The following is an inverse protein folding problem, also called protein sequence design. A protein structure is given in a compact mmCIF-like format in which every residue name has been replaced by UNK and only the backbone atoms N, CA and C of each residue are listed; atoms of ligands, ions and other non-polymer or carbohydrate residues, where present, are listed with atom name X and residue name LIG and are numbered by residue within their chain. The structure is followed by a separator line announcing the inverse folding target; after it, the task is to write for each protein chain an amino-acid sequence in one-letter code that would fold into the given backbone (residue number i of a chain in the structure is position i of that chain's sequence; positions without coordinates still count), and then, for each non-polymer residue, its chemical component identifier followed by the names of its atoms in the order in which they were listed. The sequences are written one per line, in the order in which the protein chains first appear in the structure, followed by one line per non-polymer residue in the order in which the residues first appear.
data_IF_654653614201
#
_entry.id   IF_654653614201
#
_cell.length_a   1.000
_cell.length_b   1.000
_cell.length_c   1.000
_cell.angle_alpha   90.00
_cell.angle_beta   90.00
_cell.angle_gamma   90.00
#
_symmetry.space_group_name_H-M   'P 1'
#
loop_
_entity.id
_entity.type
_entity.pdbx_description
1 polymer ?
#
# COMPACT_ATOMS: atom_id res chain seq x y z
N UNK A 1 6.16 15.49 7.78
CA UNK A 1 5.70 15.05 6.74
C UNK A 1 7.02 14.13 6.37
N UNK A 2 6.47 12.69 5.84
CA UNK A 2 8.14 12.17 5.87
C UNK A 2 7.46 11.41 4.17
N UNK A 3 9.18 11.60 3.58
CA UNK A 3 8.94 11.40 2.02
C UNK A 3 10.23 10.19 1.49
N UNK A 4 9.80 8.96 1.25
CA UNK A 4 11.02 8.07 0.84
C UNK A 4 10.53 7.69 -0.65
N UNK A 5 12.51 8.37 -0.45
CA UNK A 5 12.75 8.28 -2.06
C UNK A 5 13.89 7.57 -2.44
N UNK A 6 14.62 7.29 -3.75
CA UNK A 6 15.56 6.35 -3.97
C UNK A 6 16.89 7.31 -3.73
N UNK A 7 17.61 6.65 -3.77
CA UNK A 7 19.27 7.31 -3.29
C UNK A 7 19.41 7.97 -4.03
N UNK A 8 19.30 7.79 -5.42
CA UNK A 8 20.17 8.77 -6.66
C UNK A 8 19.03 9.87 -6.68
N UNK A 9 17.98 10.35 -5.64
CA UNK A 9 17.44 11.50 -5.97
C UNK A 9 17.79 12.91 -6.00
N UNK A 10 18.08 13.66 -6.93
CA UNK A 10 18.60 14.77 -6.77
C UNK A 10 18.79 15.55 -5.63
N UNK A 11 20.12 15.91 -5.21
CA UNK A 11 20.50 16.55 -3.58
C UNK A 11 19.62 17.89 -3.69
N UNK A 12 19.57 18.97 -4.73
CA UNK A 12 18.53 20.06 -4.83
C UNK A 12 17.24 19.74 -4.60
N UNK A 13 16.48 18.62 -4.87
CA UNK A 13 14.99 18.48 -4.72
C UNK A 13 15.16 18.16 -3.29
N UNK A 14 15.67 17.07 -2.40
CA UNK A 14 15.72 16.78 -1.17
C UNK A 14 16.05 18.18 -0.21
N UNK A 15 16.79 18.71 -0.52
CA UNK A 15 16.91 20.11 0.24
C UNK A 15 16.38 21.09 0.24
N UNK A 16 15.29 21.18 -1.38
CA UNK A 16 14.13 21.96 -1.57
C UNK A 16 12.79 20.98 -0.34
N UNK A 17 12.76 20.15 -0.27
CA UNK A 17 11.55 19.78 0.46
C UNK A 17 12.01 19.80 1.82
N UNK A 18 12.84 19.38 2.15
CA UNK A 18 13.35 19.82 3.83
C UNK A 18 13.28 20.95 4.18
N UNK A 19 13.86 21.83 3.23
CA UNK A 19 13.20 23.45 3.82
C UNK A 19 12.03 24.02 3.97
N UNK A 20 11.36 22.78 3.09
CA UNK A 20 9.61 23.39 3.73
C UNK A 20 9.05 21.96 4.56
N UNK A 21 9.77 21.18 5.12
CA UNK A 21 9.89 20.63 6.65
C UNK A 21 9.01 19.42 6.29
N UNK A 22 9.72 18.92 5.20
CA UNK A 22 9.59 17.53 4.95
C UNK A 22 10.57 17.10 5.10
N UNK A 23 10.81 15.51 5.87
CA UNK A 23 11.63 14.50 6.53
C UNK A 23 11.66 13.46 4.83
N UNK A 24 12.98 13.75 4.46
CA UNK A 24 13.61 13.17 2.95
C UNK A 24 14.15 11.83 3.71
N UNK A 25 13.58 10.84 3.24
CA UNK A 25 14.48 8.90 3.73
C UNK A 25 14.68 8.69 2.28
N UNK A 26 16.20 8.76 2.30
CA UNK A 26 16.52 7.65 0.93
C UNK A 26 17.01 6.19 1.33
N UNK A 27 15.95 5.57 0.26
CA UNK A 27 16.14 4.02 0.54
C UNK A 27 16.56 3.60 -0.23
N UNK A 28 16.96 1.79 -0.30
CA UNK A 28 17.19 1.23 -1.78
C UNK A 28 16.36 0.98 -2.88
N UNK A 29 16.93 0.56 -3.81
CA UNK A 29 16.09 0.08 -5.26
C UNK A 29 15.66 -1.55 -4.62
N UNK A 30 14.48 -1.98 -4.89
CA UNK A 30 13.98 -3.34 -5.20
C UNK A 30 13.97 -3.32 -6.99
N UNK A 31 13.58 -4.59 -7.19
CA UNK A 31 13.19 -4.42 -8.75
C UNK A 31 11.75 -4.09 -9.18
N UNK A 32 10.83 -3.55 -8.57
CA UNK A 32 10.06 -3.12 -8.26
C UNK A 32 9.52 -1.64 -8.15
N UNK A 33 10.79 -0.89 -7.71
CA UNK A 33 10.78 0.48 -7.22
C UNK A 33 11.41 0.64 -5.60
N UNK A 34 10.94 1.33 -4.83
CA UNK A 34 11.97 1.40 -3.62
C UNK A 34 11.79 -0.11 -2.76
N UNK A 35 12.65 -0.29 -1.80
CA UNK A 35 12.54 -1.52 -1.07
C UNK A 35 11.79 -1.19 -0.04
N UNK A 36 10.21 -1.58 0.11
CA UNK A 36 9.68 -1.35 0.86
C UNK A 36 9.57 -1.98 2.33
N UNK A 37 10.59 -3.15 2.50
CA UNK A 37 10.93 -3.65 3.71
C UNK A 37 11.62 -3.01 4.42
N UNK A 38 12.45 -2.12 4.32
CA UNK A 38 13.61 -1.20 4.37
C UNK A 38 12.53 0.21 4.98
N UNK A 39 11.83 0.40 4.26
CA UNK A 39 10.68 1.57 4.27
C UNK A 39 9.83 1.48 5.78
N UNK A 40 8.94 0.35 6.10
CA UNK A 40 8.47 -0.29 7.00
C UNK A 40 9.72 -0.15 8.31
N UNK A 41 10.80 -0.53 8.67
CA UNK A 41 11.40 -0.59 9.27
C UNK A 41 11.79 0.83 9.84
N UNK A 42 12.01 1.87 8.70
CA UNK A 42 12.08 3.37 9.15
C UNK A 42 10.85 3.43 9.82
N UNK A 43 9.77 3.26 9.33
CA UNK A 43 8.20 3.73 10.02
C UNK A 43 8.47 3.22 11.02
N UNK A 44 8.61 2.33 11.29
CA UNK A 44 8.60 1.77 12.89
C UNK A 44 9.52 2.04 13.78
N UNK A 45 10.34 2.51 13.38
CA UNK A 45 11.97 3.59 14.35
C UNK A 45 10.94 4.85 14.61
N UNK A 46 10.09 5.35 13.93
CA UNK A 46 9.56 6.48 13.96
C UNK A 46 8.41 6.28 14.62
N UNK A 47 8.31 4.92 15.05
CA UNK A 47 6.77 4.64 16.12
C UNK A 47 5.81 4.42 16.08
N UNK A 48 5.59 4.16 14.27
CA UNK A 48 4.54 3.86 14.18
C UNK A 48 4.10 2.55 13.81
N UNK A 49 3.04 2.13 14.44
CA UNK A 49 2.51 0.80 14.69
C UNK A 49 1.91 0.15 13.52
N UNK A 50 1.23 1.17 12.52
CA UNK A 50 0.08 0.53 11.42
C UNK A 50 0.34 1.46 10.92
N UNK A 51 0.20 1.09 9.41
CA UNK A 51 0.06 2.34 8.37
C UNK A 51 -1.30 1.56 7.20
N UNK A 52 -1.81 2.49 7.46
CA UNK A 52 -3.13 2.41 6.10
C UNK A 52 -2.59 2.75 4.76
N UNK A 53 -2.30 1.76 3.59
CA UNK A 53 -2.34 2.00 2.48
C UNK A 53 -3.24 2.45 1.64
N UNK A 54 -3.87 3.59 1.17
CA UNK A 54 -4.60 4.01 0.43
C UNK A 54 -4.44 3.65 -1.34
N UNK A 55 -3.55 3.56 -1.47
CA UNK A 55 -2.81 3.13 -2.98
C UNK A 55 -1.52 3.62 -3.49
N UNK A 56 -1.19 3.54 -4.30
CA UNK A 56 -1.93 3.11 -6.23
C UNK A 56 -1.90 1.69 -6.30
N UNK A 57 -2.68 1.58 -7.01
CA UNK A 57 -2.21 -0.08 -7.48
C UNK A 57 -0.67 -0.64 -7.39
N UNK A 58 0.04 0.02 -7.89
CA UNK A 58 1.51 -0.33 -7.97
C UNK A 58 2.02 -0.51 -6.83
N UNK A 59 1.39 0.13 -5.97
CA UNK A 59 2.47 0.43 -4.29
C UNK A 59 1.56 -1.00 -3.43
N UNK A 60 -0.28 -1.07 -3.49
CA UNK A 60 -0.47 -1.84 -2.87
C UNK A 60 -0.55 -3.45 -3.39
N UNK A 61 -0.12 -3.43 -5.16
CA UNK A 61 0.49 -4.98 -5.64
C UNK A 61 1.97 -5.36 -4.99
N UNK A 62 2.62 -4.14 -4.94
CA UNK A 62 4.34 -4.52 -4.39
C UNK A 62 3.79 -5.13 -2.76
N UNK A 63 2.97 -4.24 -2.04
CA UNK A 63 3.20 -4.83 -0.71
C UNK A 63 2.37 -6.45 -0.67
N UNK A 64 1.21 -6.91 -1.54
CA UNK A 64 0.86 -7.97 -1.74
C UNK A 64 1.71 -8.93 -1.63
N UNK A 65 2.88 -8.99 -2.96
CA UNK A 65 3.78 -9.99 -3.44
C UNK A 65 4.80 -10.18 -2.29
N UNK A 66 5.38 -8.67 -1.36
CA UNK A 66 6.03 -9.34 -0.22
C UNK A 66 5.55 -9.67 0.62
N UNK A 67 4.19 -10.20 0.91
CA UNK A 67 3.27 -10.68 1.81
C UNK A 67 2.83 -10.04 3.01
N UNK A 68 3.47 -8.34 3.16
CA UNK A 68 3.36 -7.24 3.92
C UNK A 68 1.94 -6.29 4.26
N UNK A 69 1.21 -7.39 3.86
CA UNK A 69 -0.44 -6.50 4.26
C UNK A 69 -0.70 -7.53 5.22
N UNK A 70 -1.34 -7.23 6.22
CA UNK A 70 -2.26 -7.94 7.71
C UNK A 70 -3.70 -7.55 7.24
N UNK A 71 -4.29 -6.56 6.69
CA UNK A 71 -5.68 -6.50 6.75
C UNK A 71 -5.95 -5.88 5.38
N UNK A 72 -6.99 -6.08 5.06
CA UNK A 72 -7.61 -5.66 3.48
C UNK A 72 -8.80 -5.09 4.07
N UNK A 73 -8.96 -3.37 3.53
CA UNK A 73 -10.84 -2.72 3.50
C UNK A 73 -10.37 -2.18 2.26
N UNK A 74 -12.02 -3.23 1.51
CA UNK A 74 -12.54 -3.01 0.15
C UNK A 74 -13.67 -2.66 0.10
N UNK A 75 -13.53 -1.29 -0.42
CA UNK A 75 -15.37 -0.82 -0.70
C UNK A 75 -15.62 -0.89 -1.94
N UNK A 76 -16.49 -2.07 -1.95
CA UNK A 76 -17.14 -2.21 -3.27
C UNK A 76 -18.14 -1.87 -3.59
N UNK A 77 -18.28 -1.17 -5.12
CA UNK A 77 -19.37 0.22 -5.26
C UNK A 77 -20.32 -1.05 -6.00
N UNK A 78 -21.36 -1.12 -6.40
CA UNK A 78 -22.75 -1.09 -7.22
C UNK A 78 -22.49 -0.90 -8.78
N UNK A 79 -21.27 -0.51 -9.29
CA UNK A 79 -20.92 -0.29 -10.59
C UNK A 79 -20.30 -1.07 -11.69
N UNK A 80 -20.23 -1.08 -12.70
CA UNK A 80 -19.54 -1.81 -13.82
C UNK A 80 -18.71 -0.49 -14.44
N UNK A 81 -17.69 -0.93 -14.62
CA UNK A 81 -16.83 -0.57 -15.20
C UNK A 81 -16.02 -0.56 -16.83
N UNK A 82 -16.63 -1.45 -16.88
CA UNK A 82 -16.61 -1.96 -18.61
C UNK A 82 -15.03 -2.06 -18.85
N UNK A 83 -14.65 -2.15 -20.10
CA UNK A 83 -13.51 -2.10 -21.11
C UNK A 83 -12.76 -1.35 -20.51
N UNK A 84 -11.25 -1.28 -20.31
CA UNK A 84 -10.25 -0.50 -20.30
C UNK A 84 -10.37 -0.09 -18.66
N UNK A 85 -11.04 -0.84 -18.06
CA UNK A 85 -10.96 -0.19 -16.45
C UNK A 85 -9.20 -0.97 -15.93
N UNK A 86 -9.08 0.09 -14.71
CA UNK A 86 -7.87 -0.15 -13.92
C UNK A 86 -8.11 -1.39 -13.13
N UNK A 87 -7.58 -2.46 -13.25
CA UNK A 87 -7.75 -3.46 -11.86
C UNK A 87 -7.46 -2.60 -10.79
N UNK A 88 -8.19 -3.22 -9.64
CA UNK A 88 -7.67 -2.85 -8.11
C UNK A 88 -6.85 -3.56 -8.01
N UNK A 89 -6.02 -4.85 -8.38
CA UNK A 89 -5.22 -5.84 -7.81
C UNK A 89 -4.76 -6.51 -8.99
N UNK A 90 -3.41 -5.09 -9.82
CA UNK A 90 -2.36 -5.32 -10.75
C UNK A 90 -2.95 -6.17 -12.39
N UNK A 91 -1.76 -6.23 -12.90
CA UNK A 91 -2.11 -6.57 -14.15
C UNK A 91 -1.31 -7.82 -14.43
N UNK A 92 -0.49 -8.54 -13.75
CA UNK A 92 0.39 -9.86 -14.32
C UNK A 92 0.17 -10.80 -13.28
N UNK A 93 -0.77 -11.23 -13.34
CA UNK A 93 -0.78 -12.93 -13.27
C UNK A 93 -0.83 -13.89 -11.57
N UNK A 94 0.01 -12.88 -10.23
CA UNK A 94 -0.17 -13.29 -9.08
C UNK A 94 -0.95 -12.39 -8.40
N UNK A 95 -2.44 -13.33 -8.80
CA UNK A 95 -3.53 -13.15 -7.97
C UNK A 95 -2.98 -12.64 -5.97
N UNK A 96 -3.94 -11.83 -5.49
CA UNK A 96 -3.91 -11.89 -3.74
C UNK A 96 -4.18 -13.45 -3.44
N UNK A 97 -3.74 -14.42 -3.36
CA UNK A 97 -4.30 -15.21 -2.22
C UNK A 97 -5.58 -14.84 -1.19
N UNK A 98 -6.18 -15.13 -1.67
CA UNK A 98 -8.27 -14.71 -1.11
C UNK A 98 -8.00 -15.63 0.22
N UNK A 99 -7.87 -16.93 -0.31
CA UNK A 99 -7.93 -18.01 0.77
C UNK A 99 -7.04 -17.72 2.61
N UNK A 100 -6.01 -16.62 2.16
CA UNK A 100 -5.41 -16.91 3.50
C UNK A 100 -5.99 -15.20 4.07
N UNK A 101 -6.87 -14.82 3.69
CA UNK A 101 -7.99 -13.92 4.28
C UNK A 101 -9.17 -14.27 4.95
N UNK A 102 -9.23 -14.19 6.27
CA UNK A 102 -10.77 -14.29 6.84
C UNK A 102 -11.57 -12.74 7.23
N UNK A 103 -12.83 -12.89 7.06
CA UNK A 103 -13.79 -11.67 7.49
C UNK A 103 -13.17 -11.10 9.34
N UNK A 104 -12.59 -10.59 8.74
CA UNK A 104 -12.50 -9.50 10.66
C UNK A 104 -13.57 -9.06 11.14
N UNK A 105 -15.10 -8.36 10.33
CA UNK A 105 -16.26 -8.16 11.03
C UNK A 105 -17.16 -8.36 9.46
N UNK A 106 -18.26 -8.48 10.11
CA UNK A 106 -19.51 -8.95 9.05
C UNK A 106 -19.75 -7.40 7.76
N UNK A 107 -19.55 -8.00 6.35
CA UNK A 107 -20.08 -6.77 5.75
C UNK A 107 -20.69 -5.54 6.07
N UNK A 108 -20.50 -4.47 5.89
CA UNK A 108 -20.95 -2.94 6.23
C UNK A 108 -21.45 -2.12 4.70
N UNK A 109 -22.76 -2.17 5.29
CA UNK A 109 -23.43 -0.52 3.90
C UNK A 109 -23.29 0.30 4.21
N UNK A 110 -22.64 1.45 3.34
CA UNK A 110 -22.11 2.77 3.40
C UNK A 110 -22.84 3.57 2.22
N UNK A 111 -24.09 3.73 2.42
CA UNK A 111 -25.05 4.04 1.34
C UNK A 111 -25.34 3.08 0.75
N UNK A 112 -24.59 3.15 -1.10
CA UNK A 112 -24.92 1.87 -1.62
C UNK A 112 -23.75 0.73 -2.03
N UNK A 113 -22.37 1.82 -1.29
CA UNK A 113 -20.99 0.93 -1.31
C UNK A 113 -21.26 0.08 -0.06
N UNK A 114 -20.50 -1.38 0.06
CA UNK A 114 -20.40 -2.45 0.92
C UNK A 114 -18.86 -2.07 0.99
N UNK A 115 -18.62 -2.19 2.34
CA UNK A 115 -17.41 -2.31 3.20
C UNK A 115 -16.99 -3.59 3.38
N UNK A 116 -16.18 -4.47 2.50
CA UNK A 116 -15.56 -5.50 3.31
C UNK A 116 -14.53 -5.58 4.03
N UNK A 117 -14.56 -6.01 5.33
CA UNK A 117 -12.55 -6.05 5.96
C UNK A 117 -12.44 -7.14 5.90
N UNK A 118 -11.27 -7.78 5.92
CA UNK A 118 -10.61 -9.24 5.56
C UNK A 118 -9.22 -8.84 6.31
N UNK A 119 -8.94 -9.62 7.55
CA UNK A 119 -7.78 -10.14 8.15
C UNK A 119 -6.66 -11.29 7.61
N UNK A 120 -5.46 -11.05 7.33
CA UNK A 120 -4.79 -12.27 6.89
C UNK A 120 -4.86 -13.22 8.33
N UNK A 121 -4.87 -14.09 8.34
CA UNK A 121 -5.10 -15.49 8.64
C UNK A 121 -3.53 -15.47 9.59
N UNK A 122 -3.70 -15.63 11.03
CA UNK A 122 -2.09 -15.62 11.93
C UNK A 122 -1.79 -17.29 11.50
N UNK A 123 -0.48 -17.19 11.23
CA UNK A 123 0.54 -18.53 11.02
C UNK A 123 0.07 -19.23 12.30
#
# INVERSE_FOLDING_TARGET
LHIFTHQDAPESEITRLESLGAHVHSVGKSNQGLDLESILGIVQELGVQSVLCEGGAKLANSLIRKNLVQRLYLFVAPKTLGSGSIPAFGDSGETLKWDDFIPALSPQLHGRDTLIVLDRKSD
#
